data_IF_738552274026
#
_entry.id   IF_738552274026
#
_cell.length_a   1.000
_cell.length_b   1.000
_cell.length_c   1.000
_cell.angle_alpha   90.00
_cell.angle_beta   90.00
_cell.angle_gamma   90.00
#
_symmetry.space_group_name_H-M   'P 1'
#
loop_
_entity.id
_entity.type
_entity.pdbx_description
1 polymer ?
#
# COMPACT_ATOMS: atom_id res chain seq x y z
N UNK A 1 33.40 -21.29 24.04
CA UNK A 1 33.13 -21.76 22.32
C UNK A 1 31.38 -21.23 22.56
N UNK A 2 31.19 -20.15 22.18
CA UNK A 2 29.69 -20.05 21.58
C UNK A 2 29.02 -20.49 20.92
N UNK A 3 27.76 -21.30 20.58
CA UNK A 3 26.94 -21.80 19.91
C UNK A 3 26.63 -20.66 18.72
N UNK A 4 27.24 -21.17 17.52
CA UNK A 4 26.33 -20.86 16.43
C UNK A 4 24.67 -20.19 16.24
N UNK A 5 24.25 -18.97 16.04
CA UNK A 5 22.63 -18.82 16.06
C UNK A 5 22.06 -19.02 14.82
N UNK A 6 21.68 -20.10 15.18
CA UNK A 6 20.99 -20.53 13.97
C UNK A 6 19.26 -20.88 14.12
N UNK A 7 18.50 -19.37 14.17
CA UNK A 7 17.18 -19.75 14.25
C UNK A 7 16.66 -18.55 13.87
N UNK A 8 17.44 -17.33 12.87
CA UNK A 8 16.71 -16.43 12.41
C UNK A 8 16.14 -16.09 10.71
N UNK A 9 16.36 -17.17 10.29
CA UNK A 9 15.50 -17.40 8.98
C UNK A 9 14.26 -17.35 8.64
N UNK A 10 13.55 -18.86 10.23
CA UNK A 10 12.16 -18.95 10.06
C UNK A 10 11.33 -17.81 9.87
N UNK A 11 12.03 -16.33 11.12
CA UNK A 11 11.10 -15.73 11.72
C UNK A 11 11.09 -14.12 10.30
N UNK A 12 11.99 -14.03 9.69
CA UNK A 12 12.38 -13.01 8.42
C UNK A 12 11.42 -14.10 7.44
N UNK A 13 11.66 -14.81 7.07
CA UNK A 13 10.20 -15.25 5.86
C UNK A 13 8.96 -15.12 6.37
N UNK A 14 8.90 -15.59 7.34
CA UNK A 14 7.11 -15.38 8.16
C UNK A 14 7.02 -14.07 8.20
N UNK A 15 7.74 -13.00 8.92
CA UNK A 15 7.36 -11.68 8.34
C UNK A 15 7.13 -11.22 7.15
N UNK A 16 8.13 -11.28 6.25
CA UNK A 16 7.89 -11.18 4.80
C UNK A 16 6.65 -11.86 4.16
N UNK A 17 6.41 -12.82 4.47
CA UNK A 17 5.05 -13.44 3.77
C UNK A 17 3.79 -13.02 4.64
N UNK A 18 3.94 -12.18 5.97
CA UNK A 18 3.01 -11.89 5.90
C UNK A 18 2.83 -10.37 5.87
N UNK A 19 4.05 -9.85 5.43
CA UNK A 19 3.75 -8.38 4.96
C UNK A 19 3.54 -8.43 3.43
N UNK A 20 3.87 -9.56 2.57
CA UNK A 20 3.11 -9.84 1.04
C UNK A 20 1.63 -9.93 1.01
N UNK A 21 1.12 -10.92 2.06
CA UNK A 21 -0.11 -11.36 2.22
C UNK A 21 -0.83 -9.89 2.38
N UNK A 22 -0.79 -9.62 3.44
CA UNK A 22 -1.66 -8.08 3.55
C UNK A 22 -1.48 -7.25 2.90
N UNK A 23 -0.04 -6.74 2.02
CA UNK A 23 0.18 -6.26 0.90
C UNK A 23 -0.82 -6.43 -0.66
N UNK A 24 -1.19 -7.74 -0.59
CA UNK A 24 -1.65 -8.27 -1.72
C UNK A 24 -3.08 -8.17 -1.30
N UNK A 25 -3.75 -8.15 0.26
CA UNK A 25 -4.86 -8.03 0.83
C UNK A 25 -5.29 -6.95 0.38
N UNK A 26 -4.60 -5.72 0.44
CA UNK A 26 -4.87 -4.12 0.19
C UNK A 26 -5.07 -3.87 -1.33
N UNK A 27 -4.40 -4.40 -1.93
CA UNK A 27 -4.43 -3.79 -3.48
C UNK A 27 -5.78 -4.54 -4.19
N UNK A 28 -6.00 -6.08 -3.58
CA UNK A 28 -7.43 -6.45 -4.33
C UNK A 28 -8.65 -6.06 -3.67
N UNK A 29 -8.22 -5.14 -2.35
CA UNK A 29 -9.36 -4.70 -1.71
C UNK A 29 -9.33 -3.24 -2.53
N UNK A 30 -8.92 -2.60 -2.97
CA UNK A 30 -8.49 -1.48 -3.55
C UNK A 30 -9.05 -1.71 -4.83
N UNK A 31 -8.27 -2.66 -5.62
CA UNK A 31 -8.85 -3.03 -7.16
C UNK A 31 -10.21 -3.10 -7.50
N UNK A 32 -10.77 -3.88 -5.74
CA UNK A 32 -12.57 -4.17 -6.19
C UNK A 32 -13.39 -2.75 -5.83
N UNK A 33 -13.02 -2.16 -4.76
CA UNK A 33 -13.60 -0.91 -5.10
C UNK A 33 -13.67 0.20 -6.25
N UNK A 34 -12.33 -0.09 -7.11
CA UNK A 34 -12.01 0.63 -8.53
C UNK A 34 -13.23 0.27 -9.19
N UNK A 35 -13.37 -1.38 -9.47
CA UNK A 35 -14.13 -1.59 -9.85
C UNK A 35 -15.86 -1.73 -9.84
N UNK A 36 -16.09 -1.80 -8.63
CA UNK A 36 -17.60 -1.72 -8.26
C UNK A 36 -18.18 -0.23 -8.79
N UNK A 37 -16.91 0.90 -8.19
CA UNK A 37 -17.60 2.43 -8.88
C UNK A 37 -17.11 2.53 -10.46
N UNK A 38 -16.27 2.04 -10.98
CA UNK A 38 -16.32 1.96 -12.62
C UNK A 38 -17.51 0.89 -13.29
N UNK A 39 -18.62 0.54 -12.14
CA UNK A 39 -19.78 -0.49 -12.79
C UNK A 39 -19.45 -1.48 -13.99
N UNK A 40 -18.16 -1.84 -13.69
CA UNK A 40 -17.36 -3.09 -14.84
C UNK A 40 -17.42 -4.46 -14.27
N UNK A 41 -17.71 -5.30 -14.48
CA UNK A 41 -17.04 -6.56 -14.06
C UNK A 41 -15.92 -7.52 -14.82
N UNK A 42 -14.69 -7.16 -14.89
CA UNK A 42 -14.03 -8.15 -15.78
C UNK A 42 -14.08 -9.37 -15.30
N UNK A 43 -13.44 -10.20 -16.43
CA UNK A 43 -14.29 -11.98 -16.18
C UNK A 43 -13.30 -12.59 -15.08
N UNK A 44 -12.20 -12.00 -14.86
CA UNK A 44 -11.02 -12.34 -13.84
C UNK A 44 -12.22 -12.08 -12.24
N UNK A 45 -12.97 -11.06 -12.20
CA UNK A 45 -13.73 -10.83 -10.81
C UNK A 45 -15.05 -11.36 -11.16
N UNK A 46 -15.54 -12.21 -11.82
CA UNK A 46 -16.93 -12.82 -11.75
C UNK A 46 -16.65 -13.96 -11.01
N UNK A 47 -15.92 -14.27 -11.13
CA UNK A 47 -15.77 -15.44 -9.38
C UNK A 47 -15.72 -15.24 -8.25
N UNK A 48 -14.82 -13.82 -7.95
CA UNK A 48 -14.82 -13.29 -6.85
C UNK A 48 -16.07 -12.65 -6.08
N UNK A 49 -16.00 -13.53 -4.89
CA UNK A 49 -17.35 -12.82 -4.06
C UNK A 49 -17.45 -11.47 -3.80
N UNK A 50 -17.97 -10.41 -4.10
CA UNK A 50 -17.45 -9.07 -3.34
C UNK A 50 -18.15 -8.59 -2.32
N UNK A 51 -18.89 -9.51 -1.57
CA UNK A 51 -19.81 -8.95 -0.88
C UNK A 51 -19.32 -8.75 0.61
N UNK A 52 -17.94 -8.03 0.98
CA UNK A 52 -17.31 -8.29 1.76
C UNK A 52 -15.90 -7.23 1.37
N UNK A 53 -16.28 -6.40 -0.04
CA UNK A 53 -14.79 -5.76 -0.06
C UNK A 53 -15.55 -4.02 0.48
N UNK A 54 -15.24 -3.43 1.48
CA UNK A 54 -15.87 -2.11 1.91
C UNK A 54 -14.53 -1.56 2.44
N UNK A 55 -14.86 0.07 2.45
CA UNK A 55 -13.75 0.60 3.13
C UNK A 55 -13.19 0.82 4.10
N UNK A 56 -14.21 0.41 5.26
CA UNK A 56 -13.66 0.06 6.46
C UNK A 56 -12.82 -1.05 6.16
N UNK A 57 -13.13 -2.33 5.73
CA UNK A 57 -12.25 -2.99 5.39
C UNK A 57 -10.54 -2.91 5.04
N UNK A 58 -10.60 -2.01 3.66
CA UNK A 58 -9.45 -1.66 3.54
C UNK A 58 -8.82 -0.86 4.26
N UNK A 59 -9.24 0.01 5.76
CA UNK A 59 -8.84 0.61 5.98
C UNK A 59 -8.05 -0.17 7.18
N UNK A 60 -8.67 -1.29 7.52
CA UNK A 60 -8.05 -2.27 8.87
C UNK A 60 -6.70 -3.00 8.05
N UNK A 61 -7.10 -3.75 6.77
CA UNK A 61 -6.01 -4.03 6.09
C UNK A 61 -4.71 -2.91 6.63
N UNK A 62 -4.90 -1.83 5.97
CA UNK A 62 -3.93 -0.61 5.52
C UNK A 62 -3.40 -0.07 7.10
N UNK A 63 -4.30 -0.44 8.35
CA UNK A 63 -3.90 -0.11 9.61
C UNK A 63 -2.71 -1.78 9.53
N UNK A 64 -3.46 -2.58 9.57
CA UNK A 64 -2.20 -3.99 9.85
C UNK A 64 -1.23 -3.70 8.66
N UNK A 65 -1.03 -2.89 7.61
CA UNK A 65 0.58 -3.06 7.10
C UNK A 65 0.81 -1.98 7.78
N UNK A 66 0.37 -0.82 7.92
CA UNK A 66 1.13 0.55 8.58
C UNK A 66 1.45 -0.25 10.00
N UNK A 67 1.03 -0.99 10.70
CA UNK A 67 1.88 -2.07 11.89
C UNK A 67 3.55 -2.48 11.28
N UNK A 68 3.17 -3.52 10.46
CA UNK A 68 3.91 -4.13 10.31
C UNK A 68 4.99 -3.31 9.70
N UNK A 69 5.21 -2.21 8.51
CA UNK A 69 6.08 -0.81 8.04
C UNK A 69 6.82 -0.21 9.28
N UNK A 70 6.18 -0.11 10.69
CA UNK A 70 6.42 0.84 11.37
C UNK A 70 6.98 0.30 12.41
N UNK A 71 7.40 -1.12 12.51
CA UNK A 71 8.74 -1.76 12.78
C UNK A 71 9.81 -2.15 12.62
N UNK A 72 9.64 -0.71 11.48
CA UNK A 72 10.88 -0.28 10.64
C UNK A 72 12.34 -2.07 10.86
N UNK A 73 11.94 -2.75 10.40
CA UNK A 73 12.95 -4.16 10.43
C UNK A 73 13.51 -3.92 9.06
N UNK A 74 14.70 -3.36 8.83
CA UNK A 74 16.05 -3.78 7.87
C UNK A 74 15.14 -4.58 6.87
N UNK A 75 14.88 -5.73 6.59
CA UNK A 75 14.93 -6.91 5.44
C UNK A 75 13.49 -6.24 4.89
N UNK A 76 12.77 -5.36 5.86
CA UNK A 76 10.96 -5.34 5.21
C UNK A 76 11.34 -4.15 4.21
N UNK A 77 11.87 -3.17 4.71
CA UNK A 77 12.51 -1.78 4.16
C UNK A 77 13.26 -2.44 2.81
N UNK A 78 13.87 -3.61 2.49
CA UNK A 78 14.85 -3.72 1.47
C UNK A 78 13.60 -4.28 0.45
N UNK A 79 12.33 -5.55 0.66
CA UNK A 79 11.29 -5.54 0.19
C UNK A 79 10.20 -4.66 -0.29
N UNK A 80 10.43 -3.51 0.35
CA UNK A 80 9.51 -2.77 0.22
C UNK A 80 10.25 -1.64 -1.28
N UNK A 81 11.35 -1.73 -1.04
CA UNK A 81 12.17 -0.85 -1.88
C UNK A 81 12.13 -1.72 -3.29
N UNK A 82 12.25 -2.90 -3.45
CA UNK A 82 11.74 -3.37 -4.36
C UNK A 82 10.41 -3.35 -4.71
N UNK A 83 9.35 -3.52 -4.39
CA UNK A 83 8.24 -3.75 -4.85
C UNK A 83 7.70 -2.13 -5.22
N UNK A 84 8.52 -0.79 -4.86
CA UNK A 84 8.45 0.26 -5.41
C UNK A 84 9.28 0.81 -6.79
N UNK A 85 10.23 0.18 -6.23
CA UNK A 85 11.09 -0.39 -8.04
C UNK A 85 10.37 -0.79 -9.06
N UNK A 86 9.92 -1.67 -8.51
CA UNK A 86 9.44 -2.51 -9.96
C UNK A 86 7.94 -2.02 -10.32
N UNK A 87 7.06 -1.56 -9.12
CA UNK A 87 6.03 -0.79 -9.86
C UNK A 87 6.41 0.93 -9.96
N UNK A 88 7.59 1.62 -9.98
CA UNK A 88 7.56 2.27 -10.64
C UNK A 88 8.10 2.53 -12.12
N UNK A 89 9.19 1.08 -12.55
CA UNK A 89 9.21 0.89 -13.73
C UNK A 89 7.62 0.68 -14.94
N UNK A 90 7.13 0.18 -13.81
CA UNK A 90 5.33 -0.47 -14.66
C UNK A 90 5.11 0.81 -14.90
N UNK A 91 4.85 1.72 -13.71
CA UNK A 91 3.93 3.00 -14.05
C UNK A 91 4.71 3.83 -15.14
N UNK A 92 6.21 4.08 -15.18
CA UNK A 92 6.35 4.78 -16.17
C UNK A 92 6.69 4.60 -17.54
N UNK A 93 6.15 3.22 -17.74
CA UNK A 93 5.91 2.84 -19.51
C UNK A 93 4.65 3.35 -20.22
N UNK A 94 4.21 4.09 -19.11
CA UNK A 94 2.83 4.77 -19.91
C UNK A 94 3.33 6.23 -18.86
N UNK A 95 3.12 7.22 -19.98
CA UNK A 95 3.02 9.06 -19.43
C UNK A 95 1.47 9.18 -18.72
N UNK A 96 0.01 8.57 -19.43
CA UNK A 96 -0.77 9.06 -19.00
C UNK A 96 -0.98 8.77 -17.27
N UNK A 97 -0.47 7.54 -17.61
CA UNK A 97 -1.05 6.77 -16.02
C UNK A 97 0.24 7.13 -15.46
N UNK A 98 1.64 7.43 -15.55
CA UNK A 98 2.37 7.67 -14.51
C UNK A 98 1.56 8.87 -14.04
N UNK A 99 1.26 9.80 -14.42
CA UNK A 99 0.81 11.45 -14.67
C UNK A 99 -0.79 10.73 -13.57
N UNK A 100 -1.35 9.98 -13.78
CA UNK A 100 -2.32 9.71 -12.76
C UNK A 100 -2.09 8.97 -11.26
N UNK A 101 -0.85 8.22 -11.20
CA UNK A 101 -0.32 7.76 -10.46
C UNK A 101 0.42 9.05 -9.66
N UNK A 102 1.22 10.10 -9.89
CA UNK A 102 1.76 11.08 -8.96
C UNK A 102 0.69 11.61 -8.85
N UNK A 103 -0.49 11.91 -9.71
CA UNK A 103 -1.70 12.81 -8.77
C UNK A 103 -2.10 12.37 -7.59
N UNK A 104 -2.31 11.05 -7.52
CA UNK A 104 -2.85 9.97 -6.95
C UNK A 104 -1.99 9.99 -5.33
N UNK A 105 -0.72 10.29 -5.63
CA UNK A 105 0.62 10.07 -4.73
C UNK A 105 0.49 12.04 -3.93
N UNK A 106 -0.15 12.99 -4.76
CA UNK A 106 -0.09 14.26 -4.29
C UNK A 106 -1.55 14.53 -3.20
N UNK A 107 -2.66 13.50 -3.63
CA UNK A 107 -3.16 13.79 -3.14
C UNK A 107 -3.81 12.78 -2.06
N UNK A 108 -3.40 11.78 -1.82
CA UNK A 108 -3.08 10.72 -0.86
C UNK A 108 -4.41 10.14 -1.16
N UNK A 109 -5.39 9.96 -2.34
CA UNK A 109 -6.92 9.48 -2.62
C UNK A 109 -7.02 8.36 -1.77
N UNK A 110 -6.33 7.19 -1.10
CA UNK A 110 -6.76 6.15 -0.37
C UNK A 110 -7.70 6.58 0.70
N UNK A 111 -7.21 7.60 1.78
CA UNK A 111 -7.47 8.14 2.96
C UNK A 111 -8.44 9.24 2.63
N UNK A 112 -9.18 9.65 1.21
CA UNK A 112 -9.99 11.07 1.10
C UNK A 112 -11.21 10.00 0.93
N UNK A 113 -11.71 8.84 1.33
CA UNK A 113 -12.91 8.33 0.15
C UNK A 113 -13.36 8.72 -1.08
N UNK A 114 -12.23 9.02 -1.83
CA UNK A 114 -12.17 9.86 -2.99
C UNK A 114 -11.99 9.29 -4.45
N UNK A 115 -12.65 8.79 -5.02
CA UNK A 115 -12.43 8.46 -6.33
C UNK A 115 -11.33 7.83 -7.22
N UNK A 116 -10.35 7.25 -6.40
CA UNK A 116 -9.44 6.62 -6.96
C UNK A 116 -9.50 5.77 -8.26
N UNK A 117 -10.79 5.47 -8.27
CA UNK A 117 -11.60 4.46 -9.25
C UNK A 117 -11.67 5.79 -10.45
N UNK A 118 -12.37 7.09 -10.09
CA UNK A 118 -12.34 7.81 -11.21
C UNK A 118 -11.12 8.16 -12.02
N UNK A 119 -10.07 8.17 -11.73
CA UNK A 119 -8.47 8.23 -12.29
C UNK A 119 -8.21 7.21 -12.71
N UNK A 120 -8.28 5.98 -11.92
CA UNK A 120 -7.89 4.30 -12.48
C UNK A 120 -8.80 3.68 -13.43
N UNK A 121 -10.05 4.09 -13.40
CA UNK A 121 -11.31 3.47 -14.33
C UNK A 121 -10.94 3.48 -15.72
N UNK A 122 -9.97 4.29 -16.45
CA UNK A 122 -9.71 4.13 -17.65
C UNK A 122 -8.54 3.32 -17.79
N UNK A 123 -8.07 2.16 -17.38
CA UNK A 123 -7.60 1.33 -17.14
C UNK A 123 -7.10 0.04 -16.56
N UNK A 124 -8.62 -0.12 -16.59
CA UNK A 124 -9.47 -1.81 -16.24
C UNK A 124 -8.80 -2.67 -16.80
N UNK A 125 -9.30 -2.37 -18.38
CA UNK A 125 -8.37 -2.87 -19.34
C UNK A 125 -6.93 -3.50 -19.51
N UNK A 126 -5.97 -2.61 -18.59
CA UNK A 126 -4.69 -2.60 -18.94
C UNK A 126 -4.48 -3.38 -17.14
N UNK A 127 -5.02 -4.53 -16.61
CA UNK A 127 -4.89 -4.85 -15.77
C UNK A 127 -3.52 -5.39 -14.62
N UNK A 128 -2.55 -5.55 -15.58
CA UNK A 128 -1.10 -5.46 -14.43
C UNK A 128 -0.66 -4.32 -14.23
N UNK A 129 -1.15 -3.56 -15.37
CA UNK A 129 -0.36 -1.97 -15.19
C UNK A 129 -1.17 -1.52 -13.90
N UNK A 130 -2.69 -1.57 -13.74
CA UNK A 130 -3.78 -1.65 -12.97
C UNK A 130 -3.11 -1.45 -10.98
N UNK A 131 -2.67 -3.08 -11.34
CA UNK A 131 -2.55 -3.35 -10.18
C UNK A 131 -1.00 -2.68 -9.45
N UNK A 132 -0.04 -2.68 -10.57
CA UNK A 132 1.04 -1.93 -10.11
C UNK A 132 0.87 -0.72 -9.54
N UNK A 133 0.12 0.06 -10.45
CA UNK A 133 -0.46 2.02 -9.65
C UNK A 133 -1.35 1.73 -8.41
N UNK A 134 -1.90 0.85 -8.45
CA UNK A 134 -2.51 0.56 -7.09
C UNK A 134 -1.53 0.08 -5.81
N UNK A 135 -0.67 -0.56 -6.24
CA UNK A 135 0.58 -1.28 -5.00
C UNK A 135 1.38 0.22 -4.68
N UNK A 136 1.60 1.19 -5.73
CA UNK A 136 2.55 1.71 -5.20
C UNK A 136 2.02 3.03 -4.10
N UNK A 137 0.06 3.26 -5.07
CA UNK A 137 -0.46 4.07 -4.48
C UNK A 137 -0.73 3.63 -2.85
N UNK A 138 -1.09 2.76 -2.78
CA UNK A 138 -1.08 1.83 -0.92
C UNK A 138 0.24 1.78 -0.29
N UNK A 139 1.32 1.28 -1.05
CA UNK A 139 2.60 1.78 0.03
C UNK A 139 3.12 3.57 0.53
N UNK A 140 2.91 4.11 -0.71
CA UNK A 140 2.97 5.47 -0.56
C UNK A 140 1.88 6.27 0.97
N UNK A 141 0.62 6.04 0.86
CA UNK A 141 -0.40 6.03 1.65
C UNK A 141 0.62 5.43 2.76
N UNK A 142 0.78 4.62 3.07
CA UNK A 142 1.33 3.76 4.52
C UNK A 142 2.36 4.54 4.94
N UNK A 143 3.47 4.58 3.84
CA UNK A 143 5.04 5.18 4.49
C UNK A 143 4.26 6.80 4.90
N UNK A 144 3.38 7.79 3.95
CA UNK A 144 3.26 9.12 4.69
C UNK A 144 2.43 9.03 5.67
N UNK A 145 1.97 7.93 6.04
CA UNK A 145 0.63 7.98 7.50
C UNK A 145 1.64 7.76 8.47
N UNK A 146 2.70 6.62 8.47
CA UNK A 146 4.19 6.62 9.31
C UNK A 146 4.90 7.82 9.44
N UNK A 147 5.20 8.37 8.37
CA UNK A 147 5.88 10.09 8.49
C UNK A 147 5.00 11.31 9.22
N UNK A 148 3.90 11.21 8.99
CA UNK A 148 3.31 12.12 9.38
C UNK A 148 3.04 11.73 11.44
N UNK A 149 2.81 10.39 11.53
CA UNK A 149 3.07 9.94 13.18
C UNK A 149 4.19 10.53 13.62
N UNK A 150 5.10 10.43 13.32
CA UNK A 150 6.52 10.43 13.26
C UNK A 150 6.71 11.82 13.72
N UNK A 151 6.38 12.63 12.37
CA UNK A 151 6.57 14.60 12.67
C UNK A 151 5.78 14.70 13.59
N UNK A 152 4.45 14.50 13.93
CA UNK A 152 3.77 14.96 14.99
C UNK A 152 4.77 14.75 16.55
N UNK A 153 4.81 13.44 16.85
CA UNK A 153 5.72 12.94 17.90
C UNK A 153 6.57 13.78 18.55
N UNK A 154 7.76 14.41 17.04
CA UNK A 154 8.89 15.18 16.80
C UNK A 154 8.05 16.48 17.15
N UNK A 155 6.95 16.92 17.21
CA UNK A 155 6.43 18.50 17.39
C UNK A 155 6.27 18.55 18.44
N UNK A 156 5.48 17.31 19.36
CA UNK A 156 4.87 17.27 20.37
C UNK A 156 6.40 17.47 21.71
N UNK A 157 7.26 16.50 21.43
CA UNK A 157 8.26 16.65 21.77
C UNK A 157 9.00 18.12 22.15
N UNK A 158 9.45 19.02 20.51
CA UNK A 158 9.37 20.25 20.58
C UNK A 158 8.50 21.15 21.10
N UNK A 159 7.27 21.01 21.30
CA UNK A 159 6.37 21.92 21.96
C UNK A 159 6.92 21.38 23.52
N UNK A 160 6.70 20.34 24.22
CA UNK A 160 6.88 19.59 25.48
C UNK A 160 8.38 20.42 26.02
N UNK A 161 9.08 20.45 25.41
CA UNK A 161 10.01 21.48 25.48
C UNK A 161 10.35 22.98 25.90
N UNK A 162 9.50 23.75 25.01
CA UNK A 162 9.31 25.30 24.97
C UNK A 162 8.84 25.76 26.29
N UNK A 163 7.38 24.54 26.76
CA UNK A 163 6.79 25.27 27.69
C UNK A 163 7.29 24.64 28.76
N UNK A 164 7.98 23.76 28.95
CA UNK A 164 8.97 22.78 30.86
C UNK A 164 10.38 24.12 30.61
#
# INVERSE_FOLDING_TARGET
MSKPRRYVRPRVEQAIREFKHVLDEAILLCEVLILQQAGTRPERFRAMNFKKASIDSLNDVLLTLKSLIKKKLPFLMDVIDRYQEEAMIKITSKAEFARIIIHCFKLNLIADNSNISLYLAPFIEEWELLSFGVQAIVLNHVIKSINMDIERAQLRERIAKKFK
#
